data_IF_020216238722
#
_entry.id   IF_020216238722
#
_cell.length_a   1.000
_cell.length_b   1.000
_cell.length_c   1.000
_cell.angle_alpha   90.00
_cell.angle_beta   90.00
_cell.angle_gamma   90.00
#
_symmetry.space_group_name_H-M   'P 1'
#
loop_
_entity.id
_entity.type
_entity.pdbx_description
1 polymer ?
#
# COMPACT_ATOMS: atom_id res chain seq x y z
N UNK A 1 -26.33 -11.08 6.37
CA UNK A 1 -25.89 -10.24 7.45
C UNK A 1 -26.49 -9.53 8.41
N UNK A 2 -26.50 -9.54 9.54
CA UNK A 2 -26.91 -8.25 10.16
C UNK A 2 -26.19 -6.95 10.70
N UNK A 3 -26.63 -5.78 10.43
CA UNK A 3 -26.02 -4.41 10.54
C UNK A 3 -25.13 -4.96 11.83
N UNK A 4 -25.35 -5.45 12.53
CA UNK A 4 -24.74 -5.10 14.21
C UNK A 4 -23.39 -6.13 13.85
N UNK A 5 -23.57 -7.23 13.14
CA UNK A 5 -21.87 -7.97 12.66
C UNK A 5 -21.10 -6.76 12.06
N UNK A 6 -21.77 -5.71 11.20
CA UNK A 6 -21.22 -5.08 10.22
C UNK A 6 -19.72 -4.14 11.28
N UNK A 7 -20.83 -3.50 11.80
CA UNK A 7 -20.01 -2.97 13.29
C UNK A 7 -19.27 -2.78 14.64
N UNK A 8 -18.77 -4.31 14.46
CA UNK A 8 -18.42 -5.05 15.42
C UNK A 8 -16.63 -5.99 14.74
N UNK A 9 -16.89 -5.76 13.50
CA UNK A 9 -15.87 -6.35 12.34
C UNK A 9 -15.42 -4.51 11.96
N UNK A 10 -15.16 -3.52 12.51
CA UNK A 10 -15.17 -2.18 11.88
C UNK A 10 -13.49 -1.77 12.61
N UNK A 11 -12.90 -2.73 12.63
CA UNK A 11 -11.11 -3.14 12.31
C UNK A 11 -10.68 -2.78 11.05
N UNK A 12 -9.49 -1.86 11.16
CA UNK A 12 -8.47 -1.15 10.32
C UNK A 12 -8.54 -2.74 9.15
N UNK A 13 -8.77 -3.37 9.16
CA UNK A 13 -9.02 -4.66 7.68
C UNK A 13 -10.42 -4.01 6.80
N UNK A 14 -10.90 -3.01 6.73
CA UNK A 14 -11.90 -2.07 5.50
C UNK A 14 -10.97 -1.22 4.94
N UNK A 15 -9.60 -1.04 5.63
CA UNK A 15 -9.11 0.67 4.93
C UNK A 15 -8.43 0.04 3.57
N UNK A 16 -8.09 0.69 2.71
CA UNK A 16 -7.20 0.69 1.46
C UNK A 16 -5.93 0.62 1.81
N UNK A 17 -5.40 -0.22 0.89
CA UNK A 17 -3.86 -0.01 1.57
C UNK A 17 -3.14 1.26 1.33
N UNK A 18 -2.96 2.25 0.57
CA UNK A 18 -2.50 3.62 0.83
C UNK A 18 -3.25 4.35 2.05
N UNK A 19 -4.05 4.15 1.81
CA UNK A 19 -4.71 4.75 3.47
C UNK A 19 -3.75 4.08 4.90
N UNK A 20 -4.00 2.59 4.92
CA UNK A 20 -2.98 2.25 6.07
C UNK A 20 -1.55 2.48 5.62
N UNK A 21 -0.85 2.62 4.47
CA UNK A 21 0.70 2.93 4.62
C UNK A 21 0.68 4.07 5.18
N UNK A 22 -0.17 5.00 4.37
CA UNK A 22 -0.02 6.46 4.89
C UNK A 22 0.00 7.02 6.29
N UNK A 23 -0.94 6.26 6.83
CA UNK A 23 -0.90 6.07 8.23
C UNK A 23 -0.47 5.27 9.26
N UNK A 24 0.38 4.48 8.93
CA UNK A 24 2.03 3.75 9.38
C UNK A 24 3.07 4.83 9.21
N UNK A 25 2.68 5.95 7.79
CA UNK A 25 4.18 6.52 8.19
C UNK A 25 3.96 7.80 8.70
N UNK A 26 2.80 7.83 9.56
CA UNK A 26 2.86 9.47 9.84
C UNK A 26 3.66 9.06 11.98
N UNK A 27 4.18 10.05 11.55
CA UNK A 27 5.19 9.61 12.94
C UNK A 27 4.99 10.35 14.36
N UNK A 28 4.48 11.86 14.30
CA UNK A 28 3.98 12.54 14.99
C UNK A 28 2.25 12.39 15.29
N UNK A 29 1.85 12.61 16.97
CA UNK A 29 -0.01 12.95 17.28
C UNK A 29 -0.08 14.26 16.10
N UNK A 30 1.13 15.08 15.73
CA UNK A 30 0.37 16.65 15.37
C UNK A 30 0.24 16.61 13.95
N UNK A 31 0.34 15.35 13.74
CA UNK A 31 0.13 15.07 11.98
C UNK A 31 1.09 15.25 10.83
N UNK A 32 1.76 15.98 11.48
CA UNK A 32 3.09 15.83 10.63
C UNK A 32 3.38 14.60 10.04
N UNK A 33 3.30 14.25 9.01
CA UNK A 33 3.58 13.26 8.03
C UNK A 33 5.35 13.39 8.15
N UNK A 34 5.66 12.14 8.45
CA UNK A 34 7.21 12.35 8.09
C UNK A 34 7.50 12.15 7.10
N UNK A 35 8.59 12.84 6.51
CA UNK A 35 9.13 13.62 5.75
C UNK A 35 8.21 13.35 4.25
N UNK A 36 7.46 13.44 3.66
CA UNK A 36 7.17 12.92 2.14
C UNK A 36 8.12 12.91 1.58
N UNK A 37 8.73 11.53 1.36
CA UNK A 37 9.85 11.12 0.23
C UNK A 37 9.00 10.49 -1.23
N UNK A 38 9.75 10.22 -1.72
CA UNK A 38 10.22 9.41 -2.97
C UNK A 38 9.48 8.01 -3.34
N UNK A 39 10.40 7.31 -1.84
CA UNK A 39 9.97 5.96 -0.96
C UNK A 39 7.98 5.99 -1.08
N UNK A 40 7.92 7.06 0.03
CA UNK A 40 6.55 6.78 0.20
C UNK A 40 5.65 7.08 -1.08
N UNK A 41 5.51 7.96 -1.79
CA UNK A 41 5.28 8.02 -3.06
C UNK A 41 4.90 7.17 -3.65
N UNK A 42 6.13 6.55 -4.15
CA UNK A 42 6.08 5.47 -5.27
C UNK A 42 5.71 4.27 -4.58
N UNK A 43 5.88 3.97 -3.38
CA UNK A 43 5.02 3.00 -2.25
C UNK A 43 3.50 3.10 -2.39
N UNK A 44 2.44 4.19 -2.34
CA UNK A 44 1.16 4.46 -2.07
C UNK A 44 0.81 4.06 -3.90
N UNK A 45 1.45 4.15 -4.67
CA UNK A 45 1.34 3.29 -5.85
C UNK A 45 1.28 2.53 -5.98
N UNK A 46 2.47 1.94 -5.48
CA UNK A 46 2.33 0.41 -5.83
C UNK A 46 1.19 -0.30 -4.37
N UNK A 47 0.23 0.34 -3.23
CA UNK A 47 -0.29 -0.05 -3.14
C UNK A 47 -1.61 0.07 -3.95
N UNK A 48 -2.09 1.31 -4.63
CA UNK A 48 -3.45 1.02 -5.65
C UNK A 48 -3.08 0.07 -6.36
N UNK A 49 -2.18 -0.31 -6.79
CA UNK A 49 -2.50 -1.42 -7.84
C UNK A 49 -2.49 -2.73 -7.10
N UNK A 50 -2.15 -3.41 -5.67
CA UNK A 50 -2.04 -4.28 -5.09
C UNK A 50 -3.68 -3.82 -4.79
N UNK A 51 -3.69 -3.15 -4.60
CA UNK A 51 -5.46 -2.78 -3.79
C UNK A 51 -6.38 -3.26 -4.97
N UNK A 52 -6.28 -2.69 -6.18
CA UNK A 52 -7.13 -3.34 -7.41
C UNK A 52 -6.80 -4.17 -7.62
N UNK A 53 -5.69 -5.30 -7.32
CA UNK A 53 -5.92 -6.41 -7.71
C UNK A 53 -6.40 -7.20 -6.37
N UNK A 54 -6.39 -6.81 -5.29
CA UNK A 54 -7.19 -7.56 -3.98
C UNK A 54 -8.67 -7.37 -4.62
N UNK A 55 -8.99 -6.07 -4.95
CA UNK A 55 -10.66 -6.19 -5.23
C UNK A 55 -11.27 -6.75 -6.64
N UNK A 56 -9.64 -7.43 -7.39
CA UNK A 56 -10.14 -8.28 -8.40
C UNK A 56 -10.63 -7.36 -9.63
N UNK A 57 -10.65 -6.01 -9.45
CA UNK A 57 -10.58 -5.31 -10.56
C UNK A 57 -9.26 -5.32 -11.25
N UNK A 58 -8.05 -5.43 -11.30
CA UNK A 58 -7.09 -5.90 -11.93
C UNK A 58 -6.38 -7.46 -11.89
N UNK A 59 -5.70 -7.58 -12.59
CA UNK A 59 -4.23 -8.94 -12.81
C UNK A 59 -3.13 -8.66 -13.32
N UNK A 60 -2.06 -9.58 -13.06
CA UNK A 60 -1.27 -9.87 -13.92
C UNK A 60 -1.58 -10.69 -15.26
N UNK A 61 -0.90 -10.33 -16.48
CA UNK A 61 -1.40 -11.44 -17.34
C UNK A 61 -0.70 -12.75 -17.01
N UNK A 62 -1.72 -13.50 -17.52
CA UNK A 62 -1.71 -15.19 -17.31
C UNK A 62 -0.34 -16.19 -17.51
N UNK A 63 0.51 -16.51 -16.91
CA UNK A 63 1.61 -17.41 -17.36
C UNK A 63 1.43 -18.32 -18.74
N UNK A 64 1.65 -17.44 -19.74
CA UNK A 64 2.07 -18.57 -21.40
C UNK A 64 2.70 -19.22 -21.47
N UNK A 65 2.92 -20.28 -22.46
CA UNK A 65 3.91 -21.20 -22.59
C UNK A 65 5.45 -20.94 -22.91
N UNK A 66 5.25 -19.89 -23.15
CA UNK A 66 6.55 -18.86 -22.96
C UNK A 66 7.41 -18.14 -22.18
N UNK A 67 6.44 -18.33 -20.99
CA UNK A 67 7.19 -18.18 -18.85
C UNK A 67 7.96 -16.66 -19.36
N UNK A 68 7.22 -15.82 -19.19
CA UNK A 68 7.38 -14.13 -19.44
C UNK A 68 7.96 -14.45 -17.59
N UNK A 69 9.34 -13.55 -17.83
CA UNK A 69 9.21 -13.05 -16.60
C UNK A 69 8.31 -12.09 -15.54
N UNK A 70 8.22 -11.97 -14.36
CA UNK A 70 7.35 -11.52 -13.15
C UNK A 70 7.38 -10.10 -14.06
N UNK A 71 8.22 -9.49 -13.68
CA UNK A 71 8.67 -7.90 -14.32
C UNK A 71 7.53 -7.84 -16.02
N UNK A 72 8.07 -8.66 -16.97
CA UNK A 72 7.68 -8.25 -18.08
C UNK A 72 6.17 -8.29 -18.26
N UNK A 73 5.28 -9.52 -17.44
CA UNK A 73 3.70 -9.03 -17.19
C UNK A 73 3.33 -8.36 -17.28
N UNK A 74 2.08 -7.87 -18.04
CA UNK A 74 1.30 -6.81 -18.33
C UNK A 74 0.51 -6.81 -17.13
N UNK A 75 -0.06 -5.47 -16.43
CA UNK A 75 -1.27 -5.69 -16.00
C UNK A 75 -2.52 -5.18 -16.87
N UNK A 76 -3.24 -6.46 -16.63
CA UNK A 76 -4.88 -6.24 -17.09
C UNK A 76 -5.92 -5.66 -16.38
N UNK A 77 -6.69 -5.29 -17.09
CA UNK A 77 -7.97 -4.81 -16.89
C UNK A 77 -9.02 -6.37 -16.63
N UNK A 78 -9.41 -6.14 -15.08
CA UNK A 78 -10.68 -7.82 -15.21
C UNK A 78 -11.64 -7.15 -14.98
N UNK A 79 -11.89 -6.25 -14.24
CA UNK A 79 -13.41 -5.31 -14.16
C UNK A 79 -12.95 -3.28 -13.86
N UNK A 80 -13.87 -2.60 -14.87
CA UNK A 80 -14.27 -1.23 -14.52
C UNK A 80 -14.97 -0.68 -13.29
N UNK A 81 -15.69 -1.96 -12.14
CA UNK A 81 -16.55 -0.94 -11.48
C UNK A 81 -16.32 -0.03 -10.72
N UNK A 82 -16.93 0.46 -10.39
CA UNK A 82 -16.18 1.59 -9.58
C UNK A 82 -15.90 1.03 -8.23
N UNK A 83 -14.98 1.45 -7.65
CA UNK A 83 -14.42 1.07 -6.23
C UNK A 83 -14.74 1.62 -4.72
N UNK A 84 -15.04 3.15 -5.58
CA UNK A 84 -15.87 4.11 -4.50
C UNK A 84 -14.52 5.06 -3.23
N UNK A 85 -13.64 4.66 -3.99
CA UNK A 85 -11.97 5.27 -3.44
C UNK A 85 -11.79 6.17 -5.25
N UNK A 86 -11.43 7.23 -4.77
CA UNK A 86 -11.23 8.47 -5.45
C UNK A 86 -9.69 7.92 -6.49
N UNK A 87 -8.97 7.64 -5.93
CA UNK A 87 -7.09 7.27 -6.26
C UNK A 87 -7.42 6.38 -7.09
N UNK A 88 -8.32 4.97 -6.74
CA UNK A 88 -8.14 3.67 -7.75
C UNK A 88 -9.15 3.93 -8.69
N UNK A 89 -10.08 4.71 -8.67
CA UNK A 89 -11.22 5.09 -9.73
C UNK A 89 -10.22 5.76 -11.02
N UNK A 90 -9.38 6.63 -10.70
CA UNK A 90 -8.39 6.95 -11.43
C UNK A 90 -7.62 6.39 -12.18
N UNK A 91 -6.62 5.50 -11.05
CA UNK A 91 -6.30 4.54 -11.89
C UNK A 91 -6.61 3.64 -13.06
N UNK A 92 -8.22 2.87 -12.20
CA UNK A 92 -9.06 2.06 -12.95
C UNK A 92 -9.39 2.80 -15.01
N UNK A 93 -9.23 4.69 -14.55
CA UNK A 93 -9.38 5.27 -16.02
C UNK A 93 -8.77 5.11 -16.59
N UNK A 94 -7.16 5.18 -15.88
CA UNK A 94 -5.97 5.51 -16.83
C UNK A 94 -5.86 3.72 -17.55
N UNK A 95 -6.34 3.00 -16.47
CA UNK A 95 -5.49 1.68 -17.23
C UNK A 95 -6.92 1.19 -18.38
N UNK A 96 -7.90 1.61 -17.83
CA UNK A 96 -9.02 1.61 -18.85
C UNK A 96 -8.89 2.22 -20.71
N UNK A 97 -8.04 3.31 -20.79
CA UNK A 97 -7.96 4.19 -21.93
C UNK A 97 -6.29 4.08 -22.30
N UNK A 98 -5.84 3.14 -21.81
CA UNK A 98 -4.22 2.86 -22.79
C UNK A 98 -4.72 2.05 -23.48
N UNK A 99 -4.66 1.93 -24.92
CA UNK A 99 -4.39 1.12 -26.12
C UNK A 99 -3.70 -0.20 -26.01
N UNK A 100 -2.14 0.01 -24.89
CA UNK A 100 -0.99 -1.17 -25.06
C UNK A 100 -1.20 -1.53 -23.52
N UNK A 101 -1.70 -2.31 -22.80
CA UNK A 101 -1.18 -3.18 -21.61
C UNK A 101 0.24 -2.82 -20.74
N UNK A 102 0.48 -1.99 -19.86
CA UNK A 102 1.77 -2.16 -19.02
C UNK A 102 1.85 -2.89 -17.93
N UNK A 103 3.48 -2.54 -18.04
CA UNK A 103 3.81 -3.45 -16.67
C UNK A 103 3.55 -2.82 -15.35
N UNK A 104 3.88 -3.72 -14.32
CA UNK A 104 3.70 -3.15 -13.14
C UNK A 104 4.47 -1.62 -12.29
N UNK A 105 5.80 -2.14 -12.94
CA UNK A 105 6.98 -0.84 -12.77
C UNK A 105 6.56 0.21 -13.39
N UNK A 106 6.34 0.42 -14.57
CA UNK A 106 5.62 1.18 -15.85
C UNK A 106 4.31 2.23 -15.12
N UNK A 107 3.51 0.89 -14.21
CA UNK A 107 2.57 1.79 -14.13
C UNK A 107 2.82 2.75 -12.70
N UNK A 108 3.68 2.09 -12.02
CA UNK A 108 3.94 3.01 -10.72
C UNK A 108 5.00 4.19 -10.98
N UNK A 109 5.84 4.10 -12.19
CA UNK A 109 6.26 5.41 -12.56
C UNK A 109 5.48 6.74 -13.30
N UNK A 110 4.15 6.04 -13.79
CA UNK A 110 3.23 6.52 -15.09
C UNK A 110 2.56 7.44 -13.54
N UNK A 111 2.30 6.45 -12.60
CA UNK A 111 1.46 7.10 -11.39
C UNK A 111 1.96 8.38 -10.51
N UNK A 112 3.50 8.13 -10.24
CA UNK A 112 4.12 8.63 -10.08
C UNK A 112 4.49 9.94 -10.57
N UNK A 113 4.39 10.11 -11.95
CA UNK A 113 4.66 11.04 -12.84
C UNK A 113 6.19 10.79 -13.50
N UNK A 114 7.52 9.85 -13.17
CA UNK A 114 8.53 9.84 -13.73
C UNK A 114 8.52 9.47 -14.86
N UNK A 115 7.74 9.20 -15.70
CA UNK A 115 7.90 8.88 -17.20
C UNK A 115 7.81 10.34 -17.77
N UNK A 116 8.74 10.33 -19.37
CA UNK A 116 9.45 11.68 -20.20
C UNK A 116 8.65 11.46 -21.04
N UNK A 117 7.54 10.46 -21.37
CA UNK A 117 6.80 10.27 -22.47
C UNK A 117 5.57 11.12 -22.40
N UNK A 118 5.31 12.32 -23.18
CA UNK A 118 4.55 13.34 -23.04
C UNK A 118 3.27 13.48 -23.44
N UNK A 119 2.84 12.07 -24.09
CA UNK A 119 1.52 11.39 -24.22
C UNK A 119 0.95 10.71 -22.96
N UNK A 120 1.85 10.55 -21.99
CA UNK A 120 1.71 9.46 -20.94
C UNK A 120 1.98 10.35 -19.45
N UNK A 121 2.11 11.92 -19.54
CA UNK A 121 1.84 12.59 -18.61
C UNK A 121 0.67 12.67 -17.89
N UNK A 122 -0.59 12.57 -18.62
CA UNK A 122 -1.70 12.80 -18.07
C UNK A 122 -2.45 11.41 -17.15
N UNK A 123 -1.20 10.14 -17.26
CA UNK A 123 -1.59 9.22 -16.08
C UNK A 123 -1.01 9.67 -14.73
N UNK A 124 -0.53 10.89 -14.45
CA UNK A 124 0.09 11.04 -12.96
C UNK A 124 -0.92 11.69 -12.23
N UNK A 125 -1.19 10.46 -11.11
CA UNK A 125 -1.86 10.87 -9.79
C UNK A 125 -1.39 12.45 -8.95
N UNK A 126 -2.16 13.34 -9.18
CA UNK A 126 -1.51 14.60 -8.57
C UNK A 126 -2.06 14.22 -7.01
N UNK A 127 -1.92 15.54 -6.13
CA UNK A 127 -2.36 15.51 -4.84
C UNK A 127 -2.43 14.48 -4.03
N UNK A 128 -2.23 13.35 -4.38
CA UNK A 128 -2.38 12.02 -3.59
C UNK A 128 -2.07 12.16 -2.04
N UNK A 129 -1.03 12.91 -1.49
CA UNK A 129 -1.14 12.81 -0.10
C UNK A 129 -2.48 13.56 0.55
N UNK A 130 -2.75 15.02 -0.26
CA UNK A 130 -3.92 15.71 0.50
C UNK A 130 -5.43 14.74 0.03
N UNK A 131 -5.45 14.14 -0.89
CA UNK A 131 -6.59 13.29 -1.40
C UNK A 131 -6.52 12.10 -0.09
N UNK A 132 -5.44 11.20 0.27
CA UNK A 132 -5.43 10.08 1.15
C UNK A 132 -5.28 10.85 3.07
N UNK A 133 -5.15 12.02 2.97
CA UNK A 133 -5.53 12.72 4.75
C UNK A 133 -7.13 13.36 4.58
N UNK A 134 -7.58 13.64 3.59
CA UNK A 134 -9.19 13.96 3.52
C UNK A 134 -10.21 12.78 3.28
N UNK A 135 -9.47 11.55 3.05
CA UNK A 135 -10.10 10.43 3.04
C UNK A 135 -9.81 9.93 3.85
N UNK A 136 -8.39 9.88 5.61
CA UNK A 136 -8.86 9.51 6.54
C UNK A 136 -9.02 10.50 7.77
N UNK A 137 -9.63 11.66 7.33
CA UNK A 137 -10.40 12.65 7.40
C UNK A 137 -11.99 12.19 7.79
N UNK A 138 -12.43 11.88 6.43
CA UNK A 138 -13.74 11.37 6.56
C UNK A 138 -14.04 9.66 7.27
N UNK A 139 -12.85 8.87 7.83
CA UNK A 139 -12.98 8.09 8.27
C UNK A 139 -12.89 8.43 9.91
N UNK A 140 -12.43 9.39 10.12
CA UNK A 140 -12.57 10.03 11.48
C UNK A 140 -11.01 9.88 12.38
N UNK A 141 -10.60 9.01 11.59
CA UNK A 141 -9.01 8.32 11.94
C UNK A 141 -7.86 10.43 12.09
N UNK A 142 -8.12 10.59 11.58
CA UNK A 142 -7.48 12.10 10.79
C UNK A 142 -8.59 13.44 11.59
N UNK A 143 -8.79 14.52 12.36
CA UNK A 143 -8.86 15.42 12.49
C UNK A 143 -8.51 17.14 11.44
N UNK A 144 -8.98 17.98 10.94
CA UNK A 144 -8.54 19.40 10.16
C UNK A 144 -8.29 20.06 11.36
N UNK A 145 -7.23 20.63 11.68
CA UNK A 145 -7.17 22.00 12.34
C UNK A 145 -6.40 22.59 11.65
N UNK A 146 -6.89 24.35 11.72
CA UNK A 146 -6.18 25.30 11.64
C UNK A 146 -5.14 25.86 12.35
N UNK A 147 -4.26 25.92 12.36
CA UNK A 147 -3.02 26.24 12.72
C UNK A 147 -2.65 27.77 12.24
N UNK A 148 -2.87 28.52 13.56
CA UNK A 148 -2.21 30.17 13.43
C UNK A 148 -1.01 30.37 13.74
N UNK A 149 0.42 30.30 12.50
CA UNK A 149 1.61 30.24 12.68
C UNK A 149 1.67 31.94 12.99
N UNK A 150 3.09 32.99 13.45
CA UNK A 150 2.66 33.86 13.59
C UNK A 150 3.08 34.74 12.27
N UNK A 151 3.28 34.18 10.92
CA UNK A 151 3.36 34.26 9.66
C UNK A 151 2.56 33.77 8.71
N UNK A 152 1.79 33.04 8.97
CA UNK A 152 1.11 32.45 8.38
C UNK A 152 0.25 31.29 8.88
N UNK A 153 -1.04 30.98 7.97
CA UNK A 153 -2.27 29.93 8.64
C UNK A 153 -1.64 28.15 7.94
N UNK A 154 -1.68 27.12 8.96
CA UNK A 154 -1.48 25.69 8.02
C UNK A 154 -2.38 24.95 8.62
N UNK A 155 -2.54 24.38 7.51
CA UNK A 155 -3.85 23.46 8.11
C UNK A 155 -3.36 22.09 8.49
N UNK A 156 -3.56 21.89 8.97
CA UNK A 156 -2.66 20.20 9.62
C UNK A 156 -3.63 19.14 10.05
N UNK A 157 -3.28 17.48 10.20
CA UNK A 157 -4.23 16.46 10.29
C UNK A 157 -3.48 16.05 11.05
N UNK A 158 -4.01 16.28 12.16
CA UNK A 158 -3.54 15.57 13.48
C UNK A 158 -4.00 14.51 13.78
N UNK A 159 -3.52 12.93 14.15
CA UNK A 159 -4.21 12.02 14.17
C UNK A 159 -5.14 12.67 15.57
N UNK A 160 -6.37 12.00 15.80
CA UNK A 160 -7.57 11.79 16.72
C UNK A 160 -8.18 10.21 17.28
N UNK A 161 -7.56 9.42 16.43
CA UNK A 161 -7.58 7.69 16.85
C UNK A 161 -6.62 7.25 16.73
N UNK A 162 -5.17 7.48 17.85
CA UNK A 162 -4.65 6.80 18.14
C UNK A 162 -4.57 5.29 18.26
N UNK A 163 -5.64 5.00 18.63
CA UNK A 163 -5.92 3.55 19.38
C UNK A 163 -6.16 2.44 17.72
N UNK A 164 -6.60 3.24 16.33
CA UNK A 164 -6.63 2.56 15.52
C UNK A 164 -5.10 2.55 14.83
N UNK A 165 -4.08 3.17 15.16
CA UNK A 165 -2.79 3.27 14.57
C UNK A 165 -1.88 2.15 15.64
N UNK A 166 -2.43 2.01 17.01
CA UNK A 166 -2.15 1.46 17.89
C UNK A 166 -2.22 -0.52 17.20
N UNK A 167 -3.75 -0.18 16.98
CA UNK A 167 -4.12 -1.56 16.26
C UNK A 167 -3.29 -2.08 15.09
N UNK A 168 -3.21 -0.99 14.06
CA UNK A 168 -2.31 -1.74 12.91
C UNK A 168 -1.10 -2.08 12.97
N UNK A 169 -0.39 -1.22 13.84
CA UNK A 169 1.07 -1.43 14.14
C UNK A 169 1.36 -3.10 15.25
N UNK A 170 0.40 -3.36 16.29
CA UNK A 170 0.45 -4.58 16.86
C UNK A 170 -0.08 -5.76 15.62
N UNK A 171 -1.29 -5.38 14.36
CA UNK A 171 -1.42 -6.37 13.74
C UNK A 171 -0.12 -7.10 13.25
N UNK A 172 0.65 -5.81 12.62
CA UNK A 172 2.45 -6.32 11.84
C UNK A 172 3.15 -6.55 12.56
N UNK A 173 3.05 -6.61 13.97
CA UNK A 173 4.54 -7.17 14.74
C UNK A 173 4.05 -8.34 15.46
N UNK A 174 2.72 -8.52 15.68
CA UNK A 174 2.01 -9.77 15.71
C UNK A 174 2.29 -11.24 14.84
N UNK A 175 1.93 -10.55 13.10
CA UNK A 175 2.47 -11.60 12.17
C UNK A 175 3.57 -11.64 11.72
N UNK A 176 5.07 -10.67 13.07
CA UNK A 176 6.02 -11.19 12.29
C UNK A 176 6.67 -12.20 13.85
N UNK A 177 5.57 -11.62 14.89
CA UNK A 177 6.40 -12.40 15.96
C UNK A 177 5.61 -13.60 16.55
N UNK A 178 4.10 -13.53 17.14
CA UNK A 178 3.40 -14.81 17.75
C UNK A 178 2.73 -15.31 16.72
N UNK A 179 2.14 -15.09 15.05
CA UNK A 179 1.44 -15.80 14.44
C UNK A 179 2.44 -15.41 12.83
N UNK A 180 3.93 -15.51 13.20
CA UNK A 180 4.77 -15.78 12.36
C UNK A 180 4.37 -17.18 11.44
N UNK A 181 4.16 -16.91 10.32
CA UNK A 181 4.42 -18.60 9.09
C UNK A 181 5.60 -18.50 8.60
N UNK A 182 6.37 -19.68 8.49
CA UNK A 182 7.27 -20.03 7.15
C UNK A 182 6.80 -19.53 5.84
N UNK A 183 5.47 -19.76 5.88
CA UNK A 183 5.20 -19.97 4.32
C UNK A 183 4.53 -18.34 3.89
N UNK A 184 4.73 -17.44 3.69
CA UNK A 184 4.24 -16.36 3.27
C UNK A 184 2.89 -16.66 2.56
N UNK A 185 2.34 -17.46 2.03
CA UNK A 185 1.10 -17.35 0.93
C UNK A 185 -0.39 -18.39 2.30
N UNK A 186 0.44 -18.74 3.40
CA UNK A 186 -0.73 -19.35 4.35
C UNK A 186 -0.87 -17.58 5.61
N UNK A 187 -0.07 -16.38 4.98
CA UNK A 187 -0.59 -15.03 5.62
C UNK A 187 -1.62 -14.38 4.78
N UNK A 188 -2.45 -13.56 6.21
CA UNK A 188 -3.04 -12.93 5.27
C UNK A 188 -2.40 -12.17 4.30
N UNK A 189 -2.82 -12.20 2.93
CA UNK A 189 -2.59 -11.00 2.13
C UNK A 189 -2.47 -9.73 2.04
N UNK A 190 -3.44 -8.92 2.43
CA UNK A 190 -3.54 -7.60 3.64
C UNK A 190 -2.02 -7.19 4.42
N UNK A 191 -1.99 -8.43 5.02
CA UNK A 191 -0.76 -8.50 5.89
C UNK A 191 0.70 -8.69 5.41
N UNK A 192 0.23 -9.42 4.55
CA UNK A 192 1.61 -9.36 3.60
C UNK A 192 1.85 -8.32 2.83
N UNK A 193 0.60 -7.82 2.06
CA UNK A 193 0.88 -6.51 1.03
C UNK A 193 1.36 -5.11 2.13
N UNK A 194 0.74 -5.08 2.95
CA UNK A 194 1.10 -4.03 4.22
C UNK A 194 3.05 -4.19 4.56
N UNK A 195 3.33 -5.46 5.04
CA UNK A 195 4.85 -5.67 5.14
C UNK A 195 6.17 -5.22 4.04
N UNK A 196 5.23 -5.32 2.94
CA UNK A 196 5.85 -5.23 1.52
C UNK A 196 5.66 -3.61 1.04
N UNK A 197 4.58 -3.25 0.93
CA UNK A 197 4.46 -1.90 0.96
C UNK A 197 5.60 -0.86 2.33
N UNK A 198 5.33 -1.28 3.08
CA UNK A 198 5.97 -0.61 4.41
C UNK A 198 7.55 -0.53 4.42
N UNK A 199 8.25 -1.87 3.75
CA UNK A 199 9.97 -1.84 3.47
C UNK A 199 9.76 -0.60 2.43
N UNK A 200 9.35 -0.70 0.89
CA UNK A 200 9.17 0.02 0.27
C UNK A 200 8.90 1.16 -0.06
N UNK A 201 8.68 1.94 1.12
CA UNK A 201 8.30 2.75 1.83
C UNK A 201 9.25 3.69 3.19
N UNK A 202 10.25 2.46 3.02
CA UNK A 202 10.89 3.19 4.28
C UNK A 202 10.37 3.28 6.07
N UNK A 203 8.82 2.72 6.22
CA UNK A 203 8.48 3.15 7.22
C UNK A 203 8.01 1.98 8.63
N UNK A 204 8.85 0.73 7.95
CA UNK A 204 9.06 -0.45 8.51
C UNK A 204 9.98 -0.49 10.09
N UNK A 205 10.77 0.43 10.22
CA UNK A 205 11.12 0.68 11.46
C UNK A 205 10.85 1.37 12.74
N UNK A 206 9.82 2.56 11.96
CA UNK A 206 8.90 2.75 12.38
C UNK A 206 7.59 1.78 13.50
N UNK A 207 7.42 1.01 12.50
CA UNK A 207 6.60 -0.03 13.25
C UNK A 207 7.21 -0.98 14.25
N UNK A 208 8.49 -1.11 14.64
CA UNK A 208 9.09 -2.30 15.20
C UNK A 208 9.74 -1.24 16.56
N UNK A 209 9.69 0.10 15.99
CA UNK A 209 10.29 1.43 17.09
C UNK A 209 10.22 0.58 18.34
N UNK A 210 8.80 0.12 18.56
CA UNK A 210 7.98 0.05 20.25
C UNK A 210 8.39 -1.39 20.81
N UNK A 211 9.17 -2.11 19.92
CA UNK A 211 9.17 -3.62 20.66
C UNK A 211 10.44 -3.17 21.33
N UNK A 212 10.66 -4.73 22.25
CA UNK A 212 11.68 -4.54 23.57
C UNK A 212 12.74 -5.48 22.11
N UNK A 213 14.07 -4.93 22.39
CA UNK A 213 14.96 -5.11 21.81
C UNK A 213 15.05 -6.93 21.15
N UNK A 214 14.99 -7.75 22.30
CA UNK A 214 15.01 -8.91 21.82
C UNK A 214 13.66 -9.13 20.61
N UNK A 215 12.79 -9.04 20.88
CA UNK A 215 11.45 -8.91 19.83
C UNK A 215 11.56 -8.06 18.68
N UNK A 216 12.46 -7.23 18.79
CA UNK A 216 12.90 -6.16 17.58
C UNK A 216 13.86 -6.68 16.84
N UNK A 217 14.72 -7.49 16.82
CA UNK A 217 15.78 -8.15 16.31
C UNK A 217 14.91 -9.97 15.34
N UNK A 218 14.04 -10.19 16.39
CA UNK A 218 13.35 -11.45 15.59
C UNK A 218 12.31 -10.92 14.65
N UNK A 219 12.27 -9.73 14.55
CA UNK A 219 10.56 -9.60 14.25
C UNK A 219 11.67 -8.79 12.65
N UNK A 220 12.24 -8.09 12.91
CA UNK A 220 13.43 -7.58 11.53
C UNK A 220 14.63 -8.78 11.34
N UNK A 221 14.68 -9.76 11.55
CA UNK A 221 15.42 -10.68 10.74
C UNK A 221 14.24 -11.71 10.03
N UNK A 222 12.85 -11.60 10.85
CA UNK A 222 11.63 -12.73 9.94
C UNK A 222 11.26 -11.15 8.48
N UNK A 223 11.16 -10.20 8.58
CA UNK A 223 10.74 -9.50 7.98
C UNK A 223 12.00 -9.60 6.46
N UNK A 224 13.08 -9.61 6.90
CA UNK A 224 14.65 -9.54 5.83
C UNK A 224 13.96 -10.70 5.44
N UNK A 225 14.08 -12.06 5.82
CA UNK A 225 14.04 -13.29 5.15
C UNK A 225 12.64 -13.33 4.54
N UNK A 226 11.68 -12.68 4.71
CA UNK A 226 10.24 -12.68 4.12
C UNK A 226 10.78 -11.79 2.98
N UNK A 227 11.35 -10.68 2.87
CA UNK A 227 12.00 -9.67 1.70
C UNK A 227 12.94 -10.20 0.53
N UNK A 228 13.95 -10.98 1.13
CA UNK A 228 14.78 -11.50 0.44
C UNK A 228 14.20 -12.97 -0.43
N UNK A 229 13.21 -13.36 -0.43
CA UNK A 229 12.52 -14.34 -1.43
C UNK A 229 12.53 -14.07 -2.49
N UNK A 230 12.98 -14.88 -3.56
CA UNK A 230 12.64 -14.81 -4.68
C UNK A 230 11.01 -14.35 -5.33
N UNK A 231 10.72 -13.12 -5.57
CA UNK A 231 9.38 -12.62 -6.23
C UNK A 231 9.23 -13.26 -7.71
N UNK A 232 9.81 -14.00 -7.80
CA UNK A 232 9.51 -14.82 -9.29
C UNK A 232 9.09 -16.13 -8.91
N UNK A 233 9.46 -17.07 -7.89
CA UNK A 233 9.55 -18.15 -7.43
C UNK A 233 7.68 -18.02 -6.50
N UNK A 234 8.06 -16.83 -6.11
CA UNK A 234 6.78 -17.18 -5.14
C UNK A 234 5.59 -16.86 -5.83
N UNK A 235 5.84 -15.71 -6.81
CA UNK A 235 4.39 -15.50 -7.94
C UNK A 235 3.78 -16.50 -8.54
N UNK A 236 4.61 -17.54 -8.71
CA UNK A 236 4.42 -18.58 -9.40
C UNK A 236 3.71 -20.12 -8.69
N UNK A 237 3.95 -19.93 -7.44
CA UNK A 237 3.01 -20.86 -5.87
C UNK A 237 1.43 -20.18 -6.54
N UNK A 238 0.94 -21.09 -6.26
CA UNK A 238 -1.03 -21.15 -6.02
C UNK A 238 -1.20 -20.12 -4.93
N UNK A 239 -1.94 -19.17 -5.34
CA UNK A 239 -2.00 -18.63 -4.07
C UNK A 239 -2.86 -16.71 -4.52
N UNK A 240 -2.70 -16.55 -5.32
CA UNK A 240 -3.11 -15.14 -5.39
C UNK A 240 -2.74 -13.67 -4.90
N UNK A 241 -1.34 -14.22 -4.91
CA UNK A 241 -0.33 -13.06 -4.13
C UNK A 241 0.40 -12.20 -5.65
N UNK A 242 0.03 -12.96 -6.42
CA UNK A 242 1.73 -12.47 -7.88
C UNK A 242 1.34 -11.08 -7.97
N UNK A 243 0.21 -9.85 -7.64
CA UNK A 243 0.44 -8.50 -7.48
C UNK A 243 1.38 -8.08 -7.00
N UNK A 244 1.41 -8.64 -5.27
CA UNK A 244 1.80 -8.14 -4.04
C UNK A 244 3.62 -8.36 -4.54
N UNK A 245 3.62 -9.71 -4.93
CA UNK A 245 4.87 -10.10 -5.60
C UNK A 245 5.76 -8.86 -6.62
N UNK A 246 5.11 -9.10 -7.92
CA UNK A 246 5.72 -8.30 -8.70
C UNK A 246 5.78 -6.74 -8.39
N UNK A 247 4.92 -6.35 -7.36
CA UNK A 247 4.99 -4.94 -6.47
C UNK A 247 6.69 -4.91 -5.85
N UNK A 248 6.96 -5.85 -5.28
CA UNK A 248 8.11 -6.46 -4.18
C UNK A 248 9.22 -6.09 -4.99
N UNK A 249 9.11 -6.75 -6.76
CA UNK A 249 9.76 -6.91 -7.49
C UNK A 249 10.28 -5.86 -8.19
N UNK A 250 9.02 -5.04 -8.61
CA UNK A 250 9.21 -3.85 -8.99
C UNK A 250 10.25 -2.44 -8.43
N UNK A 251 9.93 -2.48 -6.97
CA UNK A 251 10.72 -1.79 -5.91
C UNK A 251 12.42 -2.53 -5.79
N UNK A 252 12.67 -3.61 -6.14
CA UNK A 252 14.03 -4.40 -5.56
C UNK A 252 15.16 -3.89 -6.59
N UNK A 253 14.34 -3.71 -7.84
CA UNK A 253 15.59 -3.17 -8.96
C UNK A 253 15.92 -1.47 -9.02
#
# INVERSE_FOLDING_TARGET
ESPEQARRDGGLGRNSLPISLLFLSIVSLQGYTSFWNDCISSGLRGGILIELALRGRICLEPLSLRKKRLLERKVILKSDAPTGDVLLDETLRHIRATESAETVQTWIELLTGETWNPFKLQYQLRNVRERVAKALVEKGILTTEKQNFLLFDMTTHPVTNATEKQRLVKKLQESMLERWVNDPHRMDRRTLALLVLAHSSDVLENVFASLANDKYDVAMNRTKDLLDMDPEVEAAKAGGAEMIWAVLAAFNK
#
